data_IF_446247743074
#
_entry.id   IF_446247743074
#
_cell.length_a   1.000
_cell.length_b   1.000
_cell.length_c   1.000
_cell.angle_alpha   90.00
_cell.angle_beta   90.00
_cell.angle_gamma   90.00
#
_symmetry.space_group_name_H-M   'P 1'
#
loop_
_entity.id
_entity.type
_entity.pdbx_description
1 polymer ?
#
# COMPACT_ATOMS: atom_id res chain seq x y z
N UNK A 1 -57.01 -2.99 -44.44
CA UNK A 1 -55.45 -3.12 -44.83
C UNK A 1 -54.74 -2.20 -44.63
N UNK A 2 -53.94 -2.30 -43.73
CA UNK A 2 -53.12 -3.16 -42.54
C UNK A 2 -52.52 -2.20 -41.90
N UNK A 3 -52.81 -2.26 -40.40
CA UNK A 3 -51.61 -2.83 -39.22
C UNK A 3 -50.28 -2.85 -39.87
N UNK A 4 -49.14 -2.09 -39.13
CA UNK A 4 -48.17 -2.84 -38.87
C UNK A 4 -47.34 -1.52 -37.95
N UNK A 5 -47.90 -2.12 -36.40
CA UNK A 5 -46.88 -1.45 -35.48
C UNK A 5 -45.46 -2.52 -35.81
N UNK A 6 -44.79 -1.29 -35.49
CA UNK A 6 -42.76 -1.72 -35.20
C UNK A 6 -42.99 -1.48 -34.06
N UNK A 7 -42.97 -2.07 -32.93
CA UNK A 7 -42.26 -2.49 -31.93
C UNK A 7 -40.76 -1.77 -31.49
N UNK A 8 -40.19 -1.40 -31.65
CA UNK A 8 -38.46 -1.87 -31.14
C UNK A 8 -38.40 -2.23 -30.00
N UNK A 9 -38.96 -3.16 -29.67
CA UNK A 9 -38.08 -4.05 -28.26
C UNK A 9 -36.74 -4.45 -28.49
N UNK A 10 -35.81 -3.25 -28.34
CA UNK A 10 -34.26 -2.77 -28.33
C UNK A 10 -34.40 -3.97 -26.49
N UNK A 11 -34.05 -5.25 -26.27
CA UNK A 11 -33.43 -5.88 -25.10
C UNK A 11 -32.45 -4.66 -25.27
N UNK A 12 -32.46 -4.56 -23.88
CA UNK A 12 -31.70 -4.46 -22.85
C UNK A 12 -30.30 -5.40 -22.83
N UNK A 13 -29.21 -5.49 -23.70
CA UNK A 13 -28.24 -5.93 -23.13
C UNK A 13 -27.57 -5.16 -22.11
N UNK A 14 -28.00 -6.19 -20.73
CA UNK A 14 -27.77 -6.28 -19.23
C UNK A 14 -26.05 -6.51 -19.20
N UNK A 15 -25.14 -4.99 -19.85
CA UNK A 15 -23.74 -4.91 -19.57
C UNK A 15 -23.80 -4.85 -18.18
N UNK A 16 -22.90 -4.92 -17.39
CA UNK A 16 -22.63 -4.86 -15.62
C UNK A 16 -22.61 -3.21 -16.07
N UNK A 17 -22.94 -2.12 -14.95
CA UNK A 17 -22.38 -1.17 -14.69
C UNK A 17 -20.80 -0.83 -15.15
N UNK A 18 -20.36 -0.23 -15.75
CA UNK A 18 -18.92 0.46 -15.92
C UNK A 18 -18.62 0.68 -14.15
N UNK A 19 -17.35 0.52 -13.57
CA UNK A 19 -17.28 0.57 -12.53
C UNK A 19 -16.33 2.24 -12.58
N UNK A 20 -16.83 3.09 -11.99
CA UNK A 20 -16.21 4.63 -12.88
C UNK A 20 -15.71 5.13 -11.20
N UNK A 21 -15.84 6.62 -11.74
CA UNK A 21 -15.20 6.95 -10.17
C UNK A 21 -15.89 7.55 -9.38
N UNK A 22 -17.43 7.74 -9.89
CA UNK A 22 -18.34 8.09 -8.78
C UNK A 22 -19.10 6.98 -8.42
N UNK A 23 -18.57 5.84 -8.56
CA UNK A 23 -19.39 4.38 -8.19
C UNK A 23 -18.74 4.61 -6.91
N UNK A 24 -19.79 4.21 -6.04
CA UNK A 24 -19.88 4.74 -4.30
C UNK A 24 -19.14 2.97 -3.74
N UNK A 25 -18.35 3.21 -2.64
CA UNK A 25 -17.85 1.90 -2.01
C UNK A 25 -19.21 0.51 -1.85
N UNK A 26 -20.02 1.03 -1.78
CA UNK A 26 -21.32 0.23 -1.56
C UNK A 26 -22.33 -0.48 -2.62
N UNK A 27 -21.94 0.43 -3.86
CA UNK A 27 -22.31 -0.17 -4.77
C UNK A 27 -21.31 -1.13 -5.69
N UNK A 28 -19.84 -1.11 -5.45
CA UNK A 28 -18.92 -1.58 -5.74
C UNK A 28 -18.51 -3.16 -5.13
N UNK A 29 -19.14 -2.99 -3.43
CA UNK A 29 -19.32 -4.31 -3.25
C UNK A 29 -20.43 -5.20 -3.80
N UNK A 30 -21.49 -4.40 -3.96
CA UNK A 30 -22.93 -5.14 -4.33
C UNK A 30 -22.31 -5.54 -6.09
N UNK A 31 -21.77 -5.26 -6.72
CA UNK A 31 -20.94 -5.63 -8.23
C UNK A 31 -20.56 -7.04 -7.79
N UNK A 32 -19.36 -6.87 -6.97
CA UNK A 32 -18.54 -8.10 -6.45
C UNK A 32 -19.49 -9.07 -5.62
N UNK A 33 -20.20 -8.83 -5.55
CA UNK A 33 -20.83 -9.54 -4.89
C UNK A 33 -20.49 -10.25 -3.31
N UNK A 34 -20.42 -9.08 -2.58
CA UNK A 34 -19.31 -8.98 -1.12
C UNK A 34 -20.19 -8.12 -0.51
N UNK A 35 -20.57 -8.44 0.90
CA UNK A 35 -20.98 -7.88 2.49
C UNK A 35 -19.85 -7.21 2.83
N UNK A 36 -21.03 -5.96 3.11
CA UNK A 36 -19.99 -5.39 4.92
C UNK A 36 -19.20 -5.68 5.90
N UNK A 37 -18.10 -5.99 5.96
CA UNK A 37 -17.24 -6.71 6.88
C UNK A 37 -17.18 -8.08 6.97
N UNK A 38 -17.58 -9.08 5.64
CA UNK A 38 -17.35 -9.92 4.92
C UNK A 38 -16.11 -10.34 5.44
N UNK A 39 -15.84 -11.79 6.05
CA UNK A 39 -14.21 -12.10 6.34
C UNK A 39 -13.45 -12.65 4.78
N UNK A 40 -12.22 -12.09 4.96
CA UNK A 40 -11.64 -12.28 3.86
C UNK A 40 -11.13 -13.93 3.59
N UNK A 41 -11.65 -14.69 2.07
CA UNK A 41 -11.47 -15.44 1.83
C UNK A 41 -10.28 -16.28 2.31
N UNK A 42 -8.93 -15.92 2.16
CA UNK A 42 -7.61 -16.40 2.35
C UNK A 42 -7.17 -15.19 3.06
N UNK A 43 -5.35 -15.48 3.16
CA UNK A 43 -4.27 -14.58 3.38
C UNK A 43 -4.62 -13.38 2.30
N UNK A 44 -4.19 -12.15 3.18
CA UNK A 44 -4.01 -11.07 1.95
C UNK A 44 -2.54 -11.04 1.01
N UNK A 45 -3.34 -10.86 -0.12
CA UNK A 45 -2.03 -11.59 -1.20
C UNK A 45 -1.10 -10.24 -1.28
N UNK A 46 -0.01 -10.52 -1.96
CA UNK A 46 1.31 -10.01 -2.23
C UNK A 46 1.04 -9.10 -2.85
N UNK A 47 1.24 -7.57 -4.09
CA UNK A 47 0.76 -6.93 -4.86
C UNK A 47 1.14 -7.98 -6.52
N UNK A 48 2.32 -8.65 -6.35
CA UNK A 48 3.08 -9.37 -7.37
C UNK A 48 1.83 -10.83 -7.08
N UNK A 49 1.50 -10.94 -6.33
CA UNK A 49 0.56 -12.24 -6.91
C UNK A 49 -0.82 -11.53 -6.51
N UNK A 50 -1.67 -10.53 -6.38
CA UNK A 50 -2.33 -10.02 -6.98
C UNK A 50 -2.53 -9.81 -8.54
N UNK A 51 -1.60 -8.85 -9.01
CA UNK A 51 -1.26 -8.75 -10.72
C UNK A 51 -1.51 -10.31 -11.73
N UNK A 52 -0.68 -11.44 -10.98
CA UNK A 52 -0.74 -12.89 -11.52
C UNK A 52 -2.10 -13.50 -11.38
N UNK A 53 -2.46 -13.12 -10.13
CA UNK A 53 -3.80 -14.58 -9.86
C UNK A 53 -5.06 -13.99 -10.05
N UNK A 54 -5.49 -12.61 -9.93
CA UNK A 54 -6.44 -11.91 -10.30
C UNK A 54 -6.96 -10.43 -11.23
N UNK A 55 -7.78 -10.39 -11.77
CA UNK A 55 -8.03 -9.81 -13.01
C UNK A 55 -8.87 -8.14 -12.25
N UNK A 56 -7.98 -7.38 -13.32
CA UNK A 56 -8.42 -5.93 -12.59
C UNK A 56 -9.65 -5.46 -13.02
N UNK A 57 -10.51 -5.42 -12.41
CA UNK A 57 -11.86 -4.73 -13.21
C UNK A 57 -12.45 -2.95 -12.88
N UNK A 58 -11.12 -2.41 -12.08
CA UNK A 58 -11.27 -1.27 -12.49
C UNK A 58 -9.70 -0.27 -12.18
N UNK A 59 -9.54 0.42 -12.43
CA UNK A 59 -8.18 1.86 -11.98
C UNK A 59 -8.60 3.01 -12.38
N UNK A 60 -8.42 3.79 -11.09
CA UNK A 60 -8.39 4.95 -10.73
C UNK A 60 -7.69 5.95 -9.93
N UNK A 61 -6.85 7.18 -10.03
CA UNK A 61 -6.66 6.89 -8.98
C UNK A 61 -5.48 6.66 -8.33
N UNK A 62 -4.39 5.76 -8.81
CA UNK A 62 -3.41 4.97 -8.94
C UNK A 62 -4.13 3.51 -7.68
N UNK A 63 -5.35 3.42 -7.89
CA UNK A 63 -6.07 2.63 -7.11
C UNK A 63 -6.25 1.50 -8.47
N UNK A 64 -5.71 -0.08 -8.28
CA UNK A 64 -6.49 -1.07 -9.02
C UNK A 64 -7.28 -2.16 -8.28
N UNK A 65 -9.21 -1.73 -8.49
CA UNK A 65 -9.68 -2.93 -8.29
C UNK A 65 -9.48 -4.74 -8.93
N UNK A 66 -9.53 -5.50 -7.77
CA UNK A 66 -9.35 -6.87 -8.90
C UNK A 66 -10.80 -7.78 -8.20
N UNK A 67 -11.23 -8.59 -9.82
CA UNK A 67 -12.65 -9.31 -9.39
C UNK A 67 -12.46 -10.07 -7.97
N UNK A 68 -11.33 -10.38 -7.06
CA UNK A 68 -11.23 -11.74 -6.08
C UNK A 68 -11.42 -10.76 -5.23
N UNK A 69 -12.19 -8.89 -4.99
CA UNK A 69 -12.69 -8.38 -3.40
C UNK A 69 -11.60 -7.30 -3.45
N UNK A 70 -10.17 -7.75 -3.58
CA UNK A 70 -8.84 -6.85 -3.22
C UNK A 70 -8.72 -5.71 -4.22
N UNK A 71 -8.54 -4.73 -3.41
CA UNK A 71 -7.81 -3.57 -4.06
C UNK A 71 -6.08 -3.09 -3.45
N UNK A 72 -5.59 -2.81 -4.93
CA UNK A 72 -4.42 -2.14 -4.55
C UNK A 72 -4.22 -0.78 -5.02
N UNK A 73 -3.23 0.02 -4.00
CA UNK A 73 -3.10 1.13 -3.87
C UNK A 73 -1.73 1.68 -3.98
N UNK A 74 -1.17 2.72 -4.70
CA UNK A 74 0.25 2.70 -4.38
C UNK A 74 0.49 4.50 -4.55
N UNK A 75 1.45 5.00 -3.42
CA UNK A 75 1.15 6.71 -3.81
C UNK A 75 2.44 7.13 -4.64
N UNK A 76 3.03 6.17 -5.09
CA UNK A 76 4.50 6.66 -5.94
C UNK A 76 5.91 6.16 -5.25
N UNK A 77 5.40 5.76 -3.75
CA UNK A 77 6.59 5.65 -2.77
C UNK A 77 6.48 4.58 -1.91
N UNK A 78 4.97 3.54 -1.81
CA UNK A 78 4.60 3.01 -1.14
C UNK A 78 2.95 2.56 -1.69
N UNK A 79 3.39 1.26 -0.90
CA UNK A 79 1.84 0.72 -1.55
C UNK A 79 0.80 -0.09 -0.49
N UNK A 80 -0.16 -0.45 -0.81
CA UNK A 80 -1.33 -1.31 -0.03
C UNK A 80 -2.21 -1.87 -0.47
N UNK A 81 -2.13 -3.34 -0.01
CA UNK A 81 -3.27 -4.26 -0.13
C UNK A 81 -4.28 -4.24 0.67
N UNK A 82 -5.74 -3.82 0.27
CA UNK A 82 -6.98 -3.73 0.80
C UNK A 82 -8.06 -4.85 0.33
N UNK A 83 -8.79 -5.25 1.48
CA UNK A 83 -9.95 -6.25 1.21
C UNK A 83 -10.96 -5.43 1.24
N UNK A 84 -11.86 -5.19 0.55
CA UNK A 84 -12.79 -4.07 0.28
C UNK A 84 -13.79 -4.08 1.66
N UNK A 85 -14.57 -5.53 1.88
CA UNK A 85 -15.07 -5.09 2.76
C UNK A 85 -14.92 -4.43 4.03
N UNK A 86 -13.38 -4.38 4.43
CA UNK A 86 -13.05 -3.78 5.45
C UNK A 86 -12.89 -2.70 5.72
N UNK A 87 -13.47 -1.75 4.23
CA UNK A 87 -13.08 -0.54 4.16
C UNK A 87 -14.26 0.25 4.22
N UNK A 88 -15.67 -0.44 5.31
CA UNK A 88 -16.94 0.26 4.89
C UNK A 88 -16.75 1.19 6.58
N UNK A 89 -16.23 0.78 7.65
CA UNK A 89 -15.46 1.72 8.62
C UNK A 89 -14.50 2.06 9.19
N UNK A 90 -14.00 3.39 9.51
CA UNK A 90 -12.96 3.94 9.83
C UNK A 90 -13.05 4.64 10.93
N UNK A 91 -11.67 4.32 12.31
CA UNK A 91 -11.54 5.22 12.90
C UNK A 91 -10.38 5.92 13.13
N UNK A 92 -10.62 7.14 13.22
CA UNK A 92 -9.29 8.21 13.31
C UNK A 92 -8.78 8.42 14.24
N UNK A 93 -7.70 8.20 14.74
CA UNK A 93 -7.05 8.15 16.23
C UNK A 93 -5.89 9.48 15.75
N UNK A 94 -6.33 10.66 16.98
CA UNK A 94 -5.06 11.72 16.75
C UNK A 94 -4.02 11.17 17.60
N UNK A 95 -3.52 12.60 17.90
CA UNK A 95 -2.25 12.31 19.00
C UNK A 95 -2.15 12.03 20.49
N UNK A 96 -1.92 11.83 20.76
CA UNK A 96 -1.78 11.25 22.73
C UNK A 96 -2.03 12.68 22.89
N UNK A 97 -2.99 12.92 23.85
CA UNK A 97 -3.27 13.66 24.64
C UNK A 97 -2.75 13.84 26.27
N UNK A 98 -2.06 14.93 26.44
CA UNK A 98 -2.31 15.21 27.60
C UNK A 98 -3.29 14.92 28.75
N UNK A 99 -2.88 14.21 30.40
CA UNK A 99 -3.91 14.17 31.33
C UNK A 99 -4.94 15.00 30.73
N UNK A 100 -4.21 16.35 31.10
CA UNK A 100 -5.44 17.64 31.23
C UNK A 100 -6.33 17.79 29.83
N UNK A 101 -6.06 17.57 28.99
CA UNK A 101 -6.99 17.39 27.62
C UNK A 101 -8.28 16.52 27.46
N UNK A 102 -7.84 15.13 28.02
CA UNK A 102 -8.25 13.65 28.26
C UNK A 102 -9.77 14.21 28.65
N UNK A 103 -10.28 14.75 29.56
CA UNK A 103 -10.77 15.23 30.08
C UNK A 103 -11.99 15.79 28.76
N UNK A 104 -11.74 16.77 27.78
CA UNK A 104 -12.22 17.72 26.89
C UNK A 104 -12.40 16.77 25.50
N UNK A 105 -11.28 16.16 24.91
CA UNK A 105 -11.17 16.13 23.87
C UNK A 105 -10.79 14.40 23.89
N UNK A 106 -11.39 13.71 22.87
CA UNK A 106 -11.29 12.69 22.42
C UNK A 106 -9.89 11.86 21.61
N UNK A 107 -9.05 10.83 21.93
CA UNK A 107 -8.27 10.34 21.03
C UNK A 107 -8.89 9.71 19.95
N UNK A 108 -10.14 9.27 19.70
CA UNK A 108 -10.40 8.54 18.55
C UNK A 108 -11.87 9.51 18.04
N UNK A 109 -11.98 9.29 16.63
CA UNK A 109 -13.49 9.31 16.22
C UNK A 109 -13.06 8.46 15.18
N UNK A 110 -14.86 7.83 15.49
CA UNK A 110 -15.30 6.75 14.38
C UNK A 110 -15.93 7.88 13.51
N UNK A 111 -15.81 6.89 12.29
CA UNK A 111 -16.49 7.79 11.23
C UNK A 111 -18.57 7.70 11.18
N UNK A 112 -18.82 8.01 10.98
CA UNK A 112 -20.30 7.49 10.90
C UNK A 112 -20.46 6.53 10.26
N UNK A 113 -21.52 5.29 10.42
CA UNK A 113 -21.96 4.17 9.78
C UNK A 113 -22.81 4.95 8.28
N UNK A 114 -22.27 4.36 7.50
CA UNK A 114 -22.91 4.18 5.92
C UNK A 114 -22.15 5.25 5.05
N UNK A 115 -21.46 6.23 5.98
CA UNK A 115 -20.64 7.25 5.08
C UNK A 115 -19.18 6.67 4.22
N UNK A 116 -18.90 5.72 4.64
CA UNK A 116 -17.54 5.13 3.63
C UNK A 116 -18.20 4.60 2.22
N UNK A 117 -19.65 3.65 2.39
CA UNK A 117 -20.45 3.12 1.61
C UNK A 117 -20.90 3.99 0.55
N UNK A 118 -21.42 5.54 1.12
CA UNK A 118 -21.82 6.19 0.09
C UNK A 118 -20.70 6.77 -1.08
N UNK A 119 -19.54 7.09 -0.22
CA UNK A 119 -18.70 7.64 -0.55
C UNK A 119 -18.09 7.25 -1.92
N UNK A 120 -17.57 7.87 -3.12
CA UNK A 120 -16.51 7.56 -3.65
C UNK A 120 -15.61 6.10 -3.42
N UNK A 121 -15.97 5.33 -4.36
CA UNK A 121 -14.62 3.82 -3.82
C UNK A 121 -12.81 4.52 -3.90
N UNK A 122 -12.90 5.56 -4.84
CA UNK A 122 -10.93 5.75 -5.35
C UNK A 122 -10.56 6.42 -3.49
N UNK A 123 -11.61 7.21 -3.16
CA UNK A 123 -11.32 8.32 -2.17
C UNK A 123 -11.12 6.74 -1.07
N UNK A 124 -12.13 6.06 -0.94
CA UNK A 124 -12.39 5.58 0.35
C UNK A 124 -10.80 4.58 0.49
N UNK A 125 -10.97 3.75 -0.72
CA UNK A 125 -9.65 2.77 -0.82
C UNK A 125 -8.42 4.51 -0.80
N UNK A 126 -7.64 5.11 -0.97
CA UNK A 126 -6.86 6.51 -1.03
C UNK A 126 -6.87 7.22 0.73
N UNK A 127 -7.82 6.91 1.25
CA UNK A 127 -7.93 7.67 2.25
C UNK A 127 -7.37 5.85 3.30
N UNK A 128 -7.72 4.90 3.16
CA UNK A 128 -7.54 3.66 3.54
C UNK A 128 -6.35 3.61 3.85
N UNK A 129 -5.97 3.06 2.95
CA UNK A 129 -4.48 2.72 2.22
C UNK A 129 -3.41 3.79 2.67
N UNK A 130 -3.30 5.12 2.25
CA UNK A 130 -2.73 6.40 3.18
C UNK A 130 -2.48 6.29 4.54
N UNK A 131 -3.54 5.93 5.26
CA UNK A 131 -3.84 5.83 6.87
C UNK A 131 -2.81 4.05 7.10
N UNK A 132 -2.90 3.61 6.26
CA UNK A 132 -2.33 1.93 6.95
C UNK A 132 -0.87 2.36 6.36
N UNK A 133 -0.21 2.92 5.21
CA UNK A 133 1.00 3.38 4.82
C UNK A 133 1.48 3.91 6.01
N UNK A 134 1.02 5.13 6.29
CA UNK A 134 1.45 6.00 7.49
C UNK A 134 1.87 5.33 8.73
N UNK A 135 0.71 4.51 9.04
CA UNK A 135 0.78 3.58 10.39
C UNK A 135 2.36 2.85 10.21
N UNK A 136 2.25 1.91 9.16
CA UNK A 136 3.62 1.29 8.92
C UNK A 136 5.06 2.13 8.80
N UNK A 137 4.91 3.56 8.27
CA UNK A 137 6.42 4.29 8.48
C UNK A 137 6.66 4.38 9.88
N UNK A 138 5.60 5.02 10.46
CA UNK A 138 5.78 5.44 12.11
C UNK A 138 6.13 3.71 12.98
N UNK A 139 5.90 3.11 12.36
CA UNK A 139 5.81 1.74 13.41
C UNK A 139 7.49 0.49 12.64
N UNK A 140 8.24 1.16 11.65
CA UNK A 140 8.95 0.52 10.85
C UNK A 140 8.33 -0.92 10.54
N UNK A 141 6.91 -1.38 10.87
CA UNK A 141 6.07 -2.48 10.26
C UNK A 141 6.34 -3.25 9.27
N UNK A 142 7.21 -2.92 7.89
CA UNK A 142 7.59 -3.61 6.90
C UNK A 142 7.13 -2.60 6.03
N UNK A 143 6.42 -2.85 4.56
CA UNK A 143 6.31 -2.48 3.38
C UNK A 143 4.51 -3.05 3.81
N UNK A 144 3.34 -2.37 3.43
CA UNK A 144 1.89 -2.02 3.70
C UNK A 144 1.48 -3.20 3.18
N UNK A 145 1.70 -4.82 3.56
CA UNK A 145 0.94 -5.70 3.48
C UNK A 145 0.69 -6.03 4.52
N UNK A 146 1.15 -6.27 5.61
CA UNK A 146 0.70 -6.79 7.15
C UNK A 146 -0.47 -5.79 7.16
N UNK A 147 -1.78 -6.73 8.09
CA UNK A 147 -2.59 -5.68 8.36
C UNK A 147 -1.90 -5.26 9.68
N UNK A 148 -2.64 -3.54 9.84
CA UNK A 148 -2.37 -2.74 11.01
C UNK A 148 -3.19 -4.07 12.00
N UNK A 149 -2.54 -4.49 13.05
CA UNK A 149 -3.83 -5.24 14.15
C UNK A 149 -3.59 -4.26 14.89
N UNK A 150 -4.89 -3.84 15.64
CA UNK A 150 -5.51 -3.23 16.54
C UNK A 150 -4.33 -3.67 17.58
N UNK A 151 -3.53 -2.53 18.40
CA UNK A 151 -2.85 -2.52 19.63
C UNK A 151 -3.68 -2.49 20.54
N UNK A 152 -3.91 -3.44 21.45
CA UNK A 152 -4.44 -3.35 22.78
C UNK A 152 -3.59 -2.09 23.71
N UNK A 153 -4.19 -1.64 24.23
CA UNK A 153 -4.02 -0.15 25.22
C UNK A 153 -2.82 -1.15 25.65
N UNK A 154 -2.20 -1.95 26.16
CA UNK A 154 -1.66 -2.58 27.30
C UNK A 154 -0.55 -3.38 26.72
N UNK A 155 0.01 -3.08 25.79
CA UNK A 155 1.06 -4.22 25.41
C UNK A 155 2.22 -2.92 25.06
N UNK A 156 3.39 -3.76 25.67
CA UNK A 156 4.67 -3.09 25.61
C UNK A 156 5.23 -2.03 23.89
N UNK A 157 5.55 -1.13 24.54
CA UNK A 157 6.07 -0.87 23.25
C UNK A 157 7.49 -1.78 22.23
N UNK A 158 6.38 -1.88 21.00
CA UNK A 158 6.81 -3.14 20.60
C UNK A 158 8.74 -3.42 20.25
N UNK A 159 9.41 -4.28 20.99
CA UNK A 159 10.51 -4.73 20.91
C UNK A 159 11.38 -4.72 19.47
N UNK A 160 11.93 -3.13 19.24
CA UNK A 160 12.55 -2.86 17.96
C UNK A 160 14.05 -4.09 17.84
N UNK A 161 14.43 -4.72 18.48
CA UNK A 161 15.29 -5.57 18.31
C UNK A 161 14.92 -6.99 17.71
N UNK A 162 15.60 -6.94 16.66
CA UNK A 162 15.42 -7.58 15.60
C UNK A 162 14.83 -8.03 13.71
N UNK A 163 14.35 -6.40 13.87
CA UNK A 163 14.27 -5.96 12.44
C UNK A 163 15.76 -5.83 12.06
N UNK A 164 16.07 -6.35 10.66
CA UNK A 164 17.72 -5.67 10.54
C UNK A 164 17.56 -4.04 9.83
N UNK A 165 17.70 -3.63 11.20
CA UNK A 165 17.62 -1.53 11.38
C UNK A 165 19.18 -1.26 10.79
N UNK A 166 20.03 -2.02 9.91
CA UNK A 166 20.79 -2.01 9.09
C UNK A 166 20.84 -0.90 7.92
N UNK A 167 19.34 0.31 7.36
CA UNK A 167 19.69 0.58 6.66
C UNK A 167 18.37 1.96 7.09
N UNK A 168 18.72 2.48 8.13
CA UNK A 168 18.01 3.60 8.44
C UNK A 168 17.94 4.89 7.09
N UNK A 169 19.09 4.64 6.37
CA UNK A 169 20.04 6.15 6.07
C UNK A 169 19.52 5.91 4.26
N UNK A 170 18.60 3.95 4.12
CA UNK A 170 18.62 3.72 2.87
C UNK A 170 17.46 3.93 3.29
N UNK A 171 16.40 4.52 3.70
CA UNK A 171 14.73 4.68 3.25
C UNK A 171 14.71 5.09 2.34
N UNK A 172 13.93 4.43 1.17
CA UNK A 172 13.80 4.94 -0.48
C UNK A 172 12.83 5.70 -0.30
N UNK A 173 11.80 5.95 0.78
CA UNK A 173 10.66 6.33 0.88
C UNK A 173 10.69 8.13 0.83
N UNK A 174 9.42 8.74 0.60
CA UNK A 174 9.36 9.51 1.29
C UNK A 174 9.18 9.99 2.53
N UNK A 175 9.57 11.02 3.32
CA UNK A 175 9.34 11.25 4.56
C UNK A 175 8.40 11.61 4.98
N UNK A 176 8.07 10.85 6.07
CA UNK A 176 6.51 11.41 6.92
C UNK A 176 6.29 12.78 6.78
N UNK A 177 5.06 13.13 6.82
CA UNK A 177 4.50 14.83 7.27
C UNK A 177 5.06 15.15 8.33
N UNK A 178 5.61 14.65 9.55
CA UNK A 178 6.18 15.01 10.73
C UNK A 178 7.44 15.01 11.07
N UNK A 179 8.21 14.54 9.73
CA UNK A 179 9.78 14.79 9.55
C UNK A 179 10.10 16.25 9.64
N UNK A 180 11.11 16.55 10.22
CA UNK A 180 11.85 17.89 9.90
C UNK A 180 12.39 18.12 8.51
N UNK A 181 12.14 19.07 7.48
CA UNK A 181 12.30 18.80 6.07
C UNK A 181 13.90 19.05 6.33
N UNK A 182 14.44 19.64 6.98
CA UNK A 182 16.23 19.71 6.65
C UNK A 182 16.79 18.59 6.50
N UNK A 183 16.46 17.44 7.82
CA UNK A 183 16.54 16.19 8.26
C UNK A 183 16.43 14.81 6.78
N UNK A 184 14.91 15.48 6.42
CA UNK A 184 14.38 14.84 5.17
C UNK A 184 15.54 15.24 3.53
N UNK A 185 15.90 16.25 3.41
CA UNK A 185 17.08 16.63 2.86
C UNK A 185 18.35 16.24 2.93
N UNK A 186 18.74 16.21 4.15
CA UNK A 186 20.05 15.54 4.33
C UNK A 186 20.04 14.31 3.94
N UNK A 187 19.07 13.45 4.31
CA UNK A 187 19.13 11.90 3.90
C UNK A 187 18.78 11.99 2.85
N UNK A 188 18.18 12.01 2.18
CA UNK A 188 18.01 12.05 0.65
C UNK A 188 19.29 12.57 -0.09
N UNK A 189 19.82 13.79 0.41
CA UNK A 189 21.48 13.70 -0.37
C UNK A 189 22.41 12.96 0.16
N UNK A 190 22.51 12.10 1.26
CA UNK A 190 23.37 11.44 2.07
C UNK A 190 22.91 10.02 0.98
N UNK A 191 21.77 9.63 0.46
CA UNK A 191 21.68 8.49 0.04
C UNK A 191 22.42 8.65 -1.33
N UNK A 192 21.79 9.66 -2.14
CA UNK A 192 22.14 10.01 -3.36
C UNK A 192 23.65 10.07 -3.51
N UNK A 193 24.25 10.30 -2.62
CA UNK A 193 25.84 10.88 -2.25
C UNK A 193 26.45 9.23 -2.63
N UNK A 194 26.04 8.24 -1.37
CA UNK A 194 26.49 6.89 -0.94
C UNK A 194 26.06 6.36 -2.36
N UNK A 195 25.27 5.98 -2.56
CA UNK A 195 24.81 5.45 -4.24
C UNK A 195 25.73 6.31 -5.28
N UNK A 196 26.12 7.42 -5.48
CA UNK A 196 26.98 7.36 -6.43
C UNK A 196 28.70 7.28 -6.15
N UNK A 197 29.16 7.24 -5.73
CA UNK A 197 30.11 6.48 -4.66
C UNK A 197 29.81 4.54 -5.03
N UNK A 198 29.07 3.82 -5.37
CA UNK A 198 28.61 2.72 -5.24
C UNK A 198 29.62 2.32 -7.13
N UNK A 199 29.84 1.35 -7.59
CA UNK A 199 30.07 1.25 -8.89
C UNK A 199 28.83 0.95 -9.30
N UNK A 200 28.43 1.06 -10.75
CA UNK A 200 27.44 1.04 -11.45
C UNK A 200 26.84 -0.43 -11.08
N UNK A 201 27.47 -1.79 -11.60
CA UNK A 201 27.23 -3.35 -11.62
C UNK A 201 26.88 -3.38 -9.77
N UNK A 202 26.82 -2.76 -8.69
CA UNK A 202 26.59 -2.85 -7.30
C UNK A 202 25.68 -1.76 -7.14
N UNK A 203 25.54 -0.39 -7.66
CA UNK A 203 24.48 0.16 -7.37
C UNK A 203 23.37 -0.26 -8.14
N UNK A 204 22.82 -1.18 -9.29
CA UNK A 204 22.40 -1.63 -10.03
C UNK A 204 21.48 -2.64 -8.82
N UNK A 205 22.34 -3.89 -8.42
CA UNK A 205 22.12 -5.24 -7.75
C UNK A 205 21.38 -4.37 -6.35
N UNK A 206 22.11 -3.23 -6.20
CA UNK A 206 21.49 -2.96 -4.38
C UNK A 206 20.30 -1.91 -4.50
N UNK A 207 20.00 -1.51 -5.86
CA UNK A 207 18.37 -0.66 -5.97
C UNK A 207 17.20 -1.69 -6.31
N UNK A 208 17.65 -2.79 -6.98
CA UNK A 208 16.88 -3.98 -7.53
C UNK A 208 16.21 -4.92 -6.53
N UNK A 209 17.43 -5.07 -5.35
CA UNK A 209 17.23 -6.07 -4.41
C UNK A 209 16.33 -5.22 -2.99
N UNK A 210 16.83 -3.62 -2.74
CA UNK A 210 16.36 -2.72 -1.98
C UNK A 210 14.99 -2.43 -2.18
N UNK A 211 15.37 -1.47 -3.33
CA UNK A 211 13.98 -0.21 -3.99
C UNK A 211 12.97 -0.91 -4.30
N UNK A 212 13.06 -2.38 -5.30
CA UNK A 212 12.57 -2.71 -5.97
C UNK A 212 12.09 -4.24 -5.52
N UNK A 213 12.52 -4.43 -4.71
CA UNK A 213 12.46 -6.11 -3.61
C UNK A 213 12.08 -7.46 -4.53
N UNK A 214 12.74 -6.82 -5.60
CA UNK A 214 13.20 -8.51 -6.61
C UNK A 214 14.51 -9.23 -5.47
N UNK A 215 13.58 -10.66 -5.50
CA UNK A 215 15.31 -11.36 -4.94
C UNK A 215 16.18 -11.52 -5.64
N UNK A 216 16.92 -12.01 -4.91
CA UNK A 216 18.63 -12.50 -5.75
C UNK A 216 18.42 -13.15 -7.36
N UNK A 217 17.34 -14.08 -6.99
CA UNK A 217 17.57 -15.40 -8.19
C UNK A 217 16.77 -14.28 -9.27
N UNK A 218 15.60 -13.47 -9.23
CA UNK A 218 14.66 -12.71 -10.13
C UNK A 218 16.17 -11.22 -10.53
N UNK A 219 16.77 -11.03 -9.91
CA UNK A 219 17.72 -10.00 -10.36
C UNK A 219 18.84 -10.64 -11.22
N UNK A 220 19.00 -11.89 -10.54
CA UNK A 220 19.78 -12.87 -12.13
C UNK A 220 19.13 -13.06 -12.85
N UNK A 221 18.25 -13.35 -13.09
CA UNK A 221 17.59 -13.34 -14.52
C UNK A 221 17.83 -11.87 -15.36
N UNK A 222 16.90 -11.21 -14.47
CA UNK A 222 17.41 -9.78 -14.79
C UNK A 222 18.59 -9.47 -15.70
N UNK A 223 19.55 -9.33 -14.81
CA UNK A 223 21.01 -8.89 -15.07
C UNK A 223 21.22 -10.15 -15.95
N UNK A 224 20.94 -11.61 -16.21
CA UNK A 224 22.02 -12.32 -17.21
C UNK A 224 22.99 -12.88 -16.25
N UNK A 225 23.26 -13.07 -15.37
CA UNK A 225 24.16 -13.66 -14.51
C UNK A 225 23.83 -14.51 -13.68
N UNK A 226 24.93 -15.12 -12.22
CA UNK A 226 24.24 -16.31 -11.71
C UNK A 226 23.97 -15.50 -10.04
N UNK A 227 22.93 -16.11 -9.60
CA UNK A 227 22.38 -15.31 -7.98
C UNK A 227 23.64 -15.67 -7.31
N UNK A 228 24.72 -16.46 -7.43
CA UNK A 228 26.25 -16.20 -6.86
C UNK A 228 27.07 -14.65 -6.98
N UNK A 229 26.79 -14.07 -8.42
CA UNK A 229 27.30 -12.96 -8.83
C UNK A 229 26.20 -12.05 -8.23
N UNK A 230 25.28 -12.05 -8.14
CA UNK A 230 24.40 -10.69 -7.65
C UNK A 230 24.73 -10.85 -6.19
N UNK A 231 24.63 -11.88 -5.05
CA UNK A 231 24.98 -12.11 -3.94
C UNK A 231 26.57 -11.48 -3.63
N UNK A 232 27.82 -11.75 -4.48
CA UNK A 232 28.84 -10.94 -4.49
C UNK A 232 28.65 -9.47 -4.90
N UNK A 233 27.91 -8.90 -5.52
CA UNK A 233 27.82 -7.78 -5.85
C UNK A 233 27.03 -6.75 -4.40
N UNK A 234 25.82 -7.14 -4.22
CA UNK A 234 25.35 -6.75 -2.85
C UNK A 234 26.24 -7.26 -1.58
N UNK A 235 27.02 -7.99 -1.50
CA UNK A 235 28.16 -7.75 0.03
C UNK A 235 28.96 -6.61 -0.37
N UNK A 236 29.56 -6.76 -1.46
CA UNK A 236 30.61 -5.59 -1.75
C UNK A 236 30.32 -4.15 -1.91
N UNK A 237 28.32 -4.21 -1.77
CA UNK A 237 28.35 -3.01 -1.78
C UNK A 237 27.70 -2.39 -0.70
N UNK A 238 27.60 -3.63 0.13
CA UNK A 238 27.23 -3.34 2.00
C UNK A 238 28.55 -2.93 2.58
N UNK A 239 29.90 -3.73 2.34
CA UNK A 239 31.47 -3.35 2.51
C UNK A 239 31.74 -2.34 2.04
N UNK A 240 31.14 -1.13 0.77
CA UNK A 240 31.62 -0.28 0.58
C UNK A 240 30.65 1.09 1.41
N UNK A 241 29.09 0.71 1.43
CA UNK A 241 28.31 1.32 2.38
C UNK A 241 29.29 1.80 3.89
N UNK A 242 29.32 0.56 4.35
CA UNK A 242 29.66 0.62 5.92
C UNK A 242 31.00 1.50 6.33
N UNK A 243 31.47 1.94 4.90
CA UNK A 243 33.20 2.75 5.72
C UNK A 243 32.96 4.60 4.91
N UNK A 244 31.29 4.56 4.28
CA UNK A 244 30.77 6.03 3.79
C UNK A 244 30.12 5.87 4.95
N UNK A 245 29.11 5.70 5.75
CA UNK A 245 28.60 5.95 7.24
C UNK A 245 29.48 5.52 8.54
#
# INVERSE_FOLDING_TARGET
MENMNIAQNTAAVNTLPEITAQTTLGELLEMLCLEAGQKKPNKTPTPKNLRITAVPVAKMLDCIVYDNGFAYYNNGSRHSVLWLPYCVNFTYYFTPLRDAEKNTLSETFPLPEGLLESTAWPVVVTLIAEHRIEHHMDTNAGIGHEEVKEIPEEEEEPNIEGRDNRCYEFMWHEEPINVNPLDAVIRRETREEILNDLPEKQREAFILYHKYEYTQREIAVMLGISQKAVDYRLSNAYERIKKLI
#
